data_IF_642931660931
#
_entry.id   IF_642931660931
#
_cell.length_a   1.000
_cell.length_b   1.000
_cell.length_c   1.000
_cell.angle_alpha   90.00
_cell.angle_beta   90.00
_cell.angle_gamma   90.00
#
_symmetry.space_group_name_H-M   'P 1'
#
loop_
_entity.id
_entity.type
_entity.pdbx_description
1 polymer ?
#
# COMPACT_ATOMS: atom_id res chain seq x y z
N UNK A 1 14.82 -21.85 -3.01
CA UNK A 1 14.79 -20.57 -3.52
C UNK A 1 15.46 -19.64 -2.59
N UNK A 2 16.60 -18.56 -2.88
CA UNK A 2 17.38 -17.74 -2.26
C UNK A 2 16.10 -16.60 -2.38
N UNK A 3 15.52 -16.13 -1.59
CA UNK A 3 13.92 -15.00 -1.15
C UNK A 3 15.11 -13.43 -1.65
N UNK A 4 15.19 -12.90 -2.18
CA UNK A 4 15.31 -11.43 -2.79
C UNK A 4 15.66 -10.98 -1.64
N UNK A 5 16.82 -10.18 -1.64
CA UNK A 5 16.68 -9.23 -0.50
C UNK A 5 17.02 -8.17 -0.68
N UNK A 6 15.59 -7.32 -0.43
CA UNK A 6 15.20 -5.83 -0.98
C UNK A 6 16.38 -4.75 -0.74
N UNK A 7 16.72 -3.73 -1.32
CA UNK A 7 17.46 -3.14 -1.27
C UNK A 7 18.52 -3.14 -1.87
N UNK A 8 18.88 -4.29 -2.56
CA UNK A 8 20.26 -4.54 -3.19
C UNK A 8 20.21 -4.54 -4.77
N UNK A 9 21.59 -3.71 -5.23
CA UNK A 9 21.36 -3.91 -6.86
C UNK A 9 22.30 -5.49 -7.27
N UNK A 10 22.25 -6.32 -6.53
CA UNK A 10 22.90 -7.45 -6.44
C UNK A 10 21.75 -8.67 -7.27
N UNK A 11 21.67 -9.30 -8.42
CA UNK A 11 20.90 -10.14 -8.41
C UNK A 11 21.57 -11.61 -9.40
N UNK A 12 21.83 -12.42 -8.21
CA UNK A 12 22.76 -13.67 -8.50
C UNK A 12 22.38 -14.54 -9.78
N UNK A 13 21.13 -14.42 -9.89
CA UNK A 13 20.49 -15.36 -10.68
C UNK A 13 20.19 -14.75 -12.10
N UNK A 14 20.17 -13.81 -12.65
CA UNK A 14 20.29 -12.82 -14.11
C UNK A 14 21.42 -12.89 -14.74
N UNK A 15 21.66 -13.77 -15.65
CA UNK A 15 22.70 -12.98 -16.90
C UNK A 15 23.07 -11.52 -16.60
N UNK A 16 24.08 -11.23 -17.23
CA UNK A 16 24.52 -9.66 -17.37
C UNK A 16 23.51 -8.78 -18.85
N UNK A 17 23.06 -9.98 -19.70
CA UNK A 17 22.16 -9.11 -20.59
C UNK A 17 20.17 -8.93 -20.01
N UNK A 18 20.04 -9.93 -19.35
CA UNK A 18 18.42 -10.22 -18.61
C UNK A 18 18.77 -8.43 -17.49
N UNK A 19 19.75 -8.23 -16.80
CA UNK A 19 20.27 -7.82 -15.86
C UNK A 19 20.07 -5.80 -16.62
N UNK A 20 20.62 -6.08 -17.43
CA UNK A 20 20.73 -4.61 -18.37
C UNK A 20 19.13 -4.79 -18.91
N UNK A 21 18.42 -5.60 -19.49
CA UNK A 21 17.61 -5.29 -20.14
C UNK A 21 16.31 -4.73 -19.16
N UNK A 22 16.09 -5.36 -18.03
CA UNK A 22 15.62 -5.30 -16.60
C UNK A 22 15.64 -3.62 -16.29
N UNK A 23 17.43 -3.25 -16.19
CA UNK A 23 17.24 -2.51 -16.22
C UNK A 23 16.92 -1.40 -16.84
N UNK A 24 17.15 -0.97 -17.79
CA UNK A 24 16.60 -0.60 -19.24
C UNK A 24 14.98 -0.37 -18.83
N UNK A 25 14.13 -1.36 -18.78
CA UNK A 25 12.66 -1.33 -18.47
C UNK A 25 12.27 -0.55 -17.33
N UNK A 26 13.25 -0.56 -16.58
CA UNK A 26 12.59 -0.05 -15.01
C UNK A 26 12.82 1.24 -15.24
N UNK A 27 14.52 2.12 -16.11
CA UNK A 27 14.48 3.48 -16.01
C UNK A 27 13.01 3.94 -17.42
N UNK A 28 12.85 3.15 -18.23
CA UNK A 28 11.74 3.35 -19.12
C UNK A 28 10.13 3.61 -18.41
N UNK A 29 10.42 2.92 -16.95
CA UNK A 29 8.82 3.04 -16.13
C UNK A 29 9.09 3.89 -15.64
N UNK A 30 10.09 4.22 -14.79
CA UNK A 30 10.15 5.48 -13.97
C UNK A 30 10.79 6.88 -14.53
N UNK A 31 10.95 7.07 -15.43
CA UNK A 31 11.64 8.60 -15.61
C UNK A 31 10.05 9.17 -16.50
N UNK A 32 9.00 8.45 -16.88
CA UNK A 32 7.75 9.30 -17.47
C UNK A 32 6.81 9.61 -16.35
N UNK A 33 7.31 8.97 -15.41
CA UNK A 33 6.38 8.81 -13.90
C UNK A 33 7.03 10.12 -13.21
N UNK A 34 7.74 10.20 -13.12
CA UNK A 34 8.91 11.21 -12.56
C UNK A 34 7.96 12.47 -13.57
N UNK A 35 8.21 12.62 -14.77
CA UNK A 35 7.76 13.64 -15.46
C UNK A 35 6.30 13.75 -15.35
N UNK A 36 5.56 13.25 -15.43
CA UNK A 36 3.69 13.32 -14.44
C UNK A 36 3.71 13.51 -13.31
N UNK A 37 4.92 13.30 -12.50
CA UNK A 37 4.88 14.02 -10.82
C UNK A 37 5.03 15.46 -11.20
N UNK A 38 6.21 15.76 -12.04
CA UNK A 38 6.69 17.22 -11.88
C UNK A 38 5.52 18.19 -12.44
N UNK A 39 4.70 17.39 -13.66
CA UNK A 39 3.73 18.60 -14.10
C UNK A 39 2.47 18.76 -12.94
N UNK A 40 2.28 17.10 -12.34
CA UNK A 40 1.01 17.21 -11.40
C UNK A 40 1.71 18.53 -10.20
N UNK A 41 2.91 18.57 -10.02
CA UNK A 41 3.11 19.18 -8.22
C UNK A 41 3.63 20.60 -8.44
N UNK A 42 3.75 21.16 -10.19
CA UNK A 42 3.83 22.01 -10.70
C UNK A 42 2.63 23.14 -11.42
N UNK A 43 1.58 21.88 -11.32
CA UNK A 43 0.22 22.58 -12.20
C UNK A 43 1.03 22.58 -13.71
N UNK A 44 1.41 21.87 -14.06
CA UNK A 44 1.47 22.16 -15.33
C UNK A 44 0.86 20.90 -16.43
N UNK A 45 -0.50 21.33 -16.28
CA UNK A 45 -1.24 20.73 -17.42
C UNK A 45 -2.98 21.50 -17.49
N UNK A 46 -3.40 21.50 -18.51
CA UNK A 46 -5.16 22.11 -18.36
C UNK A 46 -5.96 20.55 -17.86
N UNK A 47 -7.14 20.67 -17.46
CA UNK A 47 -8.51 19.81 -17.15
C UNK A 47 -9.31 20.09 -18.06
N UNK A 48 -9.53 18.58 -19.20
CA UNK A 48 -10.45 19.39 -20.21
C UNK A 48 -11.67 18.09 -19.45
N UNK A 49 -12.98 18.62 -19.56
CA UNK A 49 -13.90 18.00 -19.00
C UNK A 49 -14.62 17.22 -20.15
N UNK A 50 -14.51 15.33 -19.71
CA UNK A 50 -15.43 14.59 -21.10
C UNK A 50 -16.65 15.28 -20.89
N UNK A 51 -17.18 15.19 -22.34
CA UNK A 51 -18.75 15.66 -22.68
C UNK A 51 -18.88 14.27 -22.64
N UNK A 52 -20.18 13.15 -22.58
CA UNK A 52 -20.92 13.62 -21.09
C UNK A 52 -21.04 13.04 -20.08
N UNK A 53 -19.84 12.85 -19.62
CA UNK A 53 -20.01 12.51 -18.48
C UNK A 53 -18.71 13.71 -17.23
N UNK A 54 -19.57 14.57 -16.61
CA UNK A 54 -19.05 15.73 -15.87
C UNK A 54 -18.33 15.21 -14.96
N UNK A 55 -17.62 13.99 -14.58
CA UNK A 55 -17.20 13.35 -13.64
C UNK A 55 -15.67 12.57 -13.95
N UNK A 56 -15.34 12.55 -15.70
CA UNK A 56 -14.52 12.18 -15.50
C UNK A 56 -13.84 13.56 -16.73
N UNK A 57 -12.33 13.73 -16.59
CA UNK A 57 -11.64 14.53 -17.36
C UNK A 57 -10.48 14.05 -18.04
N UNK A 58 -9.85 14.51 -19.31
CA UNK A 58 -8.55 14.62 -19.81
C UNK A 58 -7.65 15.51 -19.20
N UNK A 59 -6.30 14.71 -18.40
CA UNK A 59 -5.38 16.02 -18.21
C UNK A 59 -4.84 15.63 -19.20
N UNK A 60 -4.29 17.19 -19.97
CA UNK A 60 -3.25 18.13 -21.27
C UNK A 60 -2.25 18.49 -20.45
N UNK A 61 -0.86 17.91 -21.12
CA UNK A 61 0.37 18.11 -20.44
C UNK A 61 1.36 19.37 -21.70
N UNK A 62 0.19 19.79 -22.52
CA UNK A 62 0.94 21.50 -23.48
C UNK A 62 1.73 22.47 -23.00
N UNK A 63 1.86 22.49 -21.70
CA UNK A 63 2.67 23.25 -20.51
C UNK A 63 3.58 22.40 -20.25
N UNK A 64 3.97 21.42 -20.46
CA UNK A 64 4.81 20.46 -19.91
C UNK A 64 6.06 20.27 -20.67
N UNK A 65 7.19 21.10 -21.05
CA UNK A 65 8.44 21.15 -21.53
C UNK A 65 9.06 20.52 -21.57
N UNK A 66 9.34 19.84 -20.64
CA UNK A 66 10.78 19.32 -19.96
C UNK A 66 10.96 17.17 -20.79
N UNK A 67 9.64 17.23 -20.63
CA UNK A 67 9.13 16.00 -21.50
C UNK A 67 8.18 15.70 -22.13
N UNK A 68 8.07 14.65 -23.26
CA UNK A 68 6.77 14.76 -24.07
C UNK A 68 5.85 13.61 -23.48
N UNK A 69 4.78 14.23 -22.53
CA UNK A 69 3.74 13.58 -21.59
C UNK A 69 2.31 13.13 -22.49
N UNK A 70 2.39 12.08 -23.04
CA UNK A 70 0.72 11.49 -23.23
C UNK A 70 -0.77 12.07 -22.20
N UNK A 71 -1.54 12.75 -22.95
CA UNK A 71 -2.36 12.92 -21.80
C UNK A 71 -3.31 11.86 -21.55
N UNK A 72 -3.69 12.10 -19.63
CA UNK A 72 -4.48 10.84 -19.68
C UNK A 72 -5.89 11.39 -19.49
N UNK A 73 -6.27 9.96 -20.11
CA UNK A 73 -7.63 10.28 -20.30
C UNK A 73 -8.86 9.55 -19.41
N UNK A 74 -10.42 10.09 -19.49
CA UNK A 74 -11.07 9.47 -18.20
C UNK A 74 -10.85 9.28 -17.00
N UNK A 75 -9.83 10.28 -16.44
CA UNK A 75 -9.43 10.51 -15.35
C UNK A 75 -11.43 11.04 -14.00
N UNK A 76 -11.28 10.06 -13.68
CA UNK A 76 -12.14 10.43 -12.15
C UNK A 76 -11.60 11.34 -11.39
N UNK A 77 -12.18 12.52 -11.64
CA UNK A 77 -11.63 13.56 -10.52
C UNK A 77 -13.06 14.56 -9.97
N UNK A 78 -13.36 14.70 -8.53
CA UNK A 78 -14.40 15.19 -8.37
C UNK A 78 -13.91 17.16 -7.12
N UNK A 79 -13.03 17.48 -7.96
CA UNK A 79 -13.08 18.40 -7.39
C UNK A 79 -14.10 19.69 -6.95
N UNK A 80 -14.03 20.71 -5.83
CA UNK A 80 -14.78 21.67 -5.84
C UNK A 80 -14.84 22.52 -6.94
N UNK A 81 -15.62 23.65 -6.85
CA UNK A 81 -15.21 24.47 -7.87
C UNK A 81 -14.09 25.38 -7.67
N UNK A 82 -13.75 25.61 -6.80
CA UNK A 82 -12.02 26.53 -6.67
C UNK A 82 -11.14 25.22 -6.53
N UNK A 83 -11.09 23.67 -7.17
CA UNK A 83 -10.18 23.02 -7.32
C UNK A 83 -9.68 21.94 -5.97
N UNK A 84 -10.79 22.43 -5.01
CA UNK A 84 -9.94 21.51 -3.51
C UNK A 84 -11.26 20.68 -3.38
N UNK A 85 -10.38 19.49 -2.57
CA UNK A 85 -11.21 18.20 -2.40
C UNK A 85 -11.56 18.41 -1.27
N UNK A 86 -13.38 17.36 -0.73
CA UNK A 86 -13.14 17.41 0.68
C UNK A 86 -12.57 16.60 0.92
N UNK A 87 -12.50 16.97 2.67
CA UNK A 87 -11.38 16.40 3.51
C UNK A 87 -11.45 15.23 3.69
N UNK A 88 -12.75 14.50 3.95
CA UNK A 88 -13.03 13.11 3.97
C UNK A 88 -12.94 12.61 3.10
N UNK A 89 -12.46 12.73 1.73
CA UNK A 89 -12.22 11.69 0.54
C UNK A 89 -10.79 12.22 0.55
N UNK A 90 -10.24 13.31 0.60
CA UNK A 90 -8.58 13.28 1.00
C UNK A 90 -8.31 12.01 2.43
N UNK A 91 -8.99 11.99 3.43
CA UNK A 91 -8.60 10.89 4.20
C UNK A 91 -9.13 9.35 3.66
N UNK A 92 -10.26 9.66 2.96
CA UNK A 92 -10.16 8.17 2.20
C UNK A 92 -8.93 7.94 1.42
N UNK A 93 -8.62 8.44 0.46
CA UNK A 93 -7.30 8.43 -0.27
C UNK A 93 -6.06 7.83 0.69
N UNK A 94 -6.12 8.86 1.36
CA UNK A 94 -4.78 8.71 2.52
C UNK A 94 -4.90 7.29 2.94
N UNK A 95 -5.94 6.67 3.31
CA UNK A 95 -6.11 5.30 3.46
C UNK A 95 -5.91 4.14 2.59
N UNK A 96 -6.57 4.69 1.48
CA UNK A 96 -6.16 3.58 0.37
C UNK A 96 -4.71 3.76 0.01
N UNK A 97 -3.99 5.15 -0.40
CA UNK A 97 -2.96 4.55 -0.70
C UNK A 97 -2.14 3.99 0.21
N UNK A 98 -2.39 4.34 1.71
CA UNK A 98 -0.85 3.51 2.47
C UNK A 98 -1.49 2.38 3.50
N UNK A 99 -2.79 2.32 2.82
CA UNK A 99 -3.37 0.74 3.13
C UNK A 99 -2.77 -0.07 2.35
N UNK A 100 -1.89 0.23 0.94
CA UNK A 100 -0.97 -0.68 -0.03
C UNK A 100 0.44 -0.72 0.42
N UNK A 101 0.83 -2.01 1.06
CA UNK A 101 2.15 -1.78 1.47
C UNK A 101 2.90 -1.53 -0.26
N UNK A 102 2.67 -2.02 -1.01
CA UNK A 102 3.70 -1.19 -2.17
C UNK A 102 3.92 -0.32 -2.26
N UNK A 103 2.76 0.21 -2.13
CA UNK A 103 2.97 2.43 -2.05
C UNK A 103 4.26 2.66 -0.79
N UNK A 104 3.94 1.70 0.15
CA UNK A 104 5.03 2.52 1.13
C UNK A 104 6.45 1.75 0.64
N UNK A 105 6.67 0.82 -0.04
CA UNK A 105 7.80 0.51 -0.34
C UNK A 105 8.56 0.99 -2.08
N UNK A 106 7.34 1.08 -2.76
CA UNK A 106 7.91 2.21 -3.68
C UNK A 106 7.58 3.73 -4.26
N UNK A 107 7.07 3.99 -2.76
CA UNK A 107 6.89 5.24 -2.73
C UNK A 107 5.66 5.91 -3.60
N UNK A 108 6.22 7.45 -3.78
CA UNK A 108 5.07 8.53 -4.83
C UNK A 108 5.27 8.22 -6.31
N UNK A 109 6.38 7.85 -6.55
CA UNK A 109 6.18 7.01 -8.06
C UNK A 109 5.49 6.18 -8.53
N UNK A 110 5.26 5.39 -7.60
CA UNK A 110 4.06 4.32 -7.58
C UNK A 110 3.17 4.50 -7.37
N UNK A 111 2.65 5.63 -6.44
CA UNK A 111 1.06 5.92 -6.23
C UNK A 111 0.72 6.43 -7.63
N UNK A 112 1.51 6.87 -8.41
CA UNK A 112 1.02 7.52 -9.65
C UNK A 112 0.50 6.97 -10.69
N UNK A 113 0.57 4.98 -10.73
CA UNK A 113 -0.39 4.72 -11.15
C UNK A 113 -1.80 4.05 -10.41
N UNK A 114 -2.19 4.75 -9.38
CA UNK A 114 -3.51 5.16 -8.84
C UNK A 114 -4.07 6.10 -9.12
N UNK A 115 -4.66 6.34 -10.59
CA UNK A 115 -4.39 7.55 -10.99
C UNK A 115 -5.71 8.62 -10.16
N UNK A 116 -6.74 7.55 -10.00
CA UNK A 116 -8.09 8.47 -8.87
C UNK A 116 -7.14 9.36 -7.73
N UNK A 117 -7.15 8.73 -6.62
CA UNK A 117 -6.74 9.11 -5.85
C UNK A 117 -5.21 10.18 -5.30
N UNK A 118 -4.28 9.63 -6.26
CA UNK A 118 -3.23 10.53 -6.64
C UNK A 118 -3.80 11.99 -7.36
N UNK A 119 -4.60 12.00 -8.47
CA UNK A 119 -4.75 13.27 -8.93
C UNK A 119 -5.65 14.03 -8.53
N UNK A 120 -6.56 13.49 -7.23
CA UNK A 120 -7.47 14.27 -6.66
C UNK A 120 -6.63 14.84 -5.63
N UNK A 121 -5.64 14.24 -4.95
CA UNK A 121 -5.11 15.06 -4.20
C UNK A 121 -4.08 16.19 -4.59
N UNK A 122 -3.76 15.60 -5.56
CA UNK A 122 -2.32 16.62 -6.44
C UNK A 122 -3.29 18.28 -7.07
N UNK A 123 -4.99 17.93 -7.31
CA UNK A 123 -5.06 18.97 -7.46
C UNK A 123 -6.29 19.70 -6.00
N UNK A 124 -6.48 19.22 -4.91
CA UNK A 124 -6.36 19.85 -3.80
C UNK A 124 -5.13 20.79 -3.34
N UNK A 125 -3.48 19.72 -3.80
CA UNK A 125 -2.82 20.53 -3.99
C UNK A 125 -2.69 21.65 -4.09
N UNK A 126 -2.74 21.88 -5.74
CA UNK A 126 -2.58 23.57 -6.58
C UNK A 126 -3.75 24.14 -6.43
N UNK A 127 -4.74 23.45 -5.15
CA UNK A 127 -6.43 24.89 -5.38
C UNK A 127 -5.76 25.48 -3.90
N UNK A 128 -6.37 26.91 -3.49
CA UNK A 128 -6.27 27.41 -2.46
C UNK A 128 -6.19 26.77 -1.32
N UNK A 129 -7.06 25.99 -1.32
CA UNK A 129 -6.32 24.70 0.07
C UNK A 129 -4.73 24.33 0.36
N UNK A 130 -4.15 24.58 -0.66
CA UNK A 130 -2.86 24.17 -0.70
C UNK A 130 -1.87 22.88 0.09
N UNK A 131 -2.89 21.90 -0.31
CA UNK A 131 -2.93 20.29 0.36
C UNK A 131 -3.10 19.25 -0.04
N UNK A 132 -2.58 18.43 0.11
CA UNK A 132 -2.59 16.94 -0.13
C UNK A 132 -3.62 15.63 0.65
N UNK A 133 -3.47 16.43 2.15
CA UNK A 133 -4.18 15.79 3.33
C UNK A 133 -3.06 15.00 3.93
N UNK A 134 -1.77 14.89 3.03
CA UNK A 134 -0.54 14.88 3.60
C UNK A 134 0.47 15.72 3.74
N UNK A 135 0.76 15.72 5.18
CA UNK A 135 1.68 17.50 5.47
C UNK A 135 2.88 16.93 5.27
N UNK A 136 3.81 15.53 5.10
CA UNK A 136 4.73 15.25 4.60
C UNK A 136 5.32 15.18 3.30
N UNK A 137 4.13 15.58 2.53
CA UNK A 137 3.70 14.86 1.13
C UNK A 137 3.66 16.84 0.50
N UNK A 138 3.13 17.29 0.96
CA UNK A 138 2.85 19.21 1.29
C UNK A 138 3.92 19.65 0.85
N UNK A 139 4.98 19.55 2.00
CA UNK A 139 6.08 20.29 2.83
C UNK A 139 7.23 19.50 1.66
N UNK A 140 7.34 17.88 1.40
CA UNK A 140 7.86 17.56 0.84
C UNK A 140 8.08 18.42 -1.30
N UNK A 141 6.45 18.77 -1.53
CA UNK A 141 6.11 19.10 -2.79
C UNK A 141 7.18 21.14 -2.77
N UNK A 142 6.40 21.36 -1.52
CA UNK A 142 7.42 22.83 -1.28
C UNK A 142 8.70 22.61 -1.63
N UNK A 143 9.63 21.79 -0.53
CA UNK A 143 11.19 22.15 -0.92
C UNK A 143 11.42 21.65 -2.30
N UNK A 144 10.46 20.48 -2.36
CA UNK A 144 11.18 19.81 -4.48
C UNK A 144 10.99 20.82 -5.21
N UNK A 145 9.78 21.79 -5.38
CA UNK A 145 9.79 22.73 -6.22
C UNK A 145 10.75 23.87 -5.95
N UNK A 146 11.03 24.30 -4.84
CA UNK A 146 11.88 25.36 -4.53
C UNK A 146 13.64 25.09 -5.11
N UNK A 147 13.54 23.48 -5.13
CA UNK A 147 14.70 22.73 -5.49
C UNK A 147 14.70 22.76 -7.01
N UNK A 148 14.01 23.18 -7.90
CA UNK A 148 13.88 22.75 -9.15
C UNK A 148 13.26 21.55 -9.55
N UNK A 149 12.93 20.61 -8.56
CA UNK A 149 12.47 19.41 -8.45
C UNK A 149 13.54 18.58 -9.10
N UNK A 150 14.83 18.08 -8.27
CA UNK A 150 15.79 17.04 -8.83
C UNK A 150 15.01 15.79 -8.47
N UNK A 151 15.52 14.46 -9.44
CA UNK A 151 15.09 13.44 -9.49
C UNK A 151 15.73 12.71 -8.14
N UNK A 152 17.13 13.44 -7.31
CA UNK A 152 17.64 12.52 -5.95
C UNK A 152 16.94 12.59 -4.86
N UNK A 153 15.82 13.77 -4.78
CA UNK A 153 14.62 13.97 -3.87
C UNK A 153 13.56 13.35 -3.88
N UNK A 154 13.60 12.23 -5.15
CA UNK A 154 12.48 11.31 -5.18
C UNK A 154 12.48 9.84 -4.72
N UNK A 155 12.09 9.18 -3.93
CA UNK A 155 12.31 8.00 -4.12
C UNK A 155 12.19 7.05 -5.10
N UNK A 156 13.46 6.21 -5.27
CA UNK A 156 13.38 4.97 -6.70
C UNK A 156 12.54 3.87 -5.77
N UNK A 157 11.61 3.88 -6.75
CA UNK A 157 10.02 2.81 -6.36
C UNK A 157 10.29 1.41 -6.98
N UNK A 158 11.76 1.07 -7.35
CA UNK A 158 11.99 -0.37 -7.28
C UNK A 158 13.24 -0.57 -6.58
N UNK A 159 13.88 0.54 -5.79
CA UNK A 159 14.83 -0.01 -5.19
C UNK A 159 14.39 -0.29 -3.28
N UNK A 160 12.90 -0.34 -3.47
CA UNK A 160 11.93 -1.06 -2.16
C UNK A 160 11.72 -2.60 -2.55
N UNK A 161 11.45 -2.70 -3.50
CA UNK A 161 10.87 -3.91 -4.37
C UNK A 161 11.54 -5.04 -3.96
N UNK A 162 11.42 -6.39 -3.80
CA UNK A 162 11.94 -8.04 -4.23
C UNK A 162 13.50 -7.74 -5.15
N UNK A 163 12.46 -6.65 -6.45
CA UNK A 163 13.95 -6.66 -7.37
C UNK A 163 14.64 -6.01 -7.59
N UNK A 164 14.86 -5.14 -6.29
CA UNK A 164 15.73 -4.11 -6.00
C UNK A 164 15.93 -3.18 -7.34
N UNK A 165 16.15 -2.01 -7.23
CA UNK A 165 16.90 -0.84 -8.48
C UNK A 165 18.01 -1.66 -9.19
N UNK A 166 17.78 -1.90 -10.45
CA UNK A 166 18.81 -2.43 -11.29
C UNK A 166 19.63 -1.04 -12.00
N UNK A 167 19.81 -0.29 -12.07
CA UNK A 167 20.13 0.58 -13.00
C UNK A 167 21.32 1.67 -12.44
N UNK A 168 22.59 0.98 -12.34
CA UNK A 168 23.69 1.44 -11.80
C UNK A 168 23.39 3.25 -12.14
N UNK A 169 22.68 3.97 -13.12
CA UNK A 169 22.92 4.92 -13.16
C UNK A 169 21.78 5.50 -12.59
N UNK A 170 20.70 5.26 -12.07
CA UNK A 170 19.54 5.36 -11.31
C UNK A 170 19.80 6.89 -10.39
N UNK A 171 18.80 8.02 -10.88
CA UNK A 171 19.07 8.88 -10.42
C UNK A 171 18.15 9.32 -9.38
N UNK A 172 17.26 8.34 -9.11
CA UNK A 172 16.18 8.52 -7.79
C UNK A 172 17.12 8.05 -6.62
N UNK A 173 16.63 8.55 -5.47
CA UNK A 173 16.81 8.30 -3.93
C UNK A 173 17.00 6.95 -3.59
N UNK A 174 18.11 6.64 -3.33
CA UNK A 174 18.16 5.39 -3.10
C UNK A 174 18.23 5.03 -1.39
N UNK A 175 17.31 5.52 -0.25
CA UNK A 175 17.43 5.75 1.41
C UNK A 175 17.14 3.82 1.45
N UNK A 176 18.28 3.52 2.12
CA UNK A 176 18.62 2.12 2.52
C UNK A 176 17.91 2.05 3.88
N UNK A 177 17.80 3.08 4.80
CA UNK A 177 17.70 3.32 5.88
C UNK A 177 15.80 3.20 5.95
N UNK A 178 15.36 4.27 5.57
CA UNK A 178 13.96 4.52 5.33
C UNK A 178 13.21 3.19 4.65
N UNK A 179 13.99 2.74 3.92
CA UNK A 179 13.56 1.46 3.26
C UNK A 179 12.96 0.11 4.23
N UNK A 180 14.40 -0.16 4.83
CA UNK A 180 14.34 -0.96 5.79
C UNK A 180 13.38 -0.48 7.19
N UNK A 181 13.54 0.67 7.41
CA UNK A 181 12.64 0.84 8.55
C UNK A 181 11.00 0.69 8.15
N UNK A 182 10.52 1.25 6.76
CA UNK A 182 8.98 0.60 5.97
C UNK A 182 8.99 -0.55 5.78
N UNK A 183 9.93 -1.34 5.50
CA UNK A 183 9.53 -2.74 5.10
C UNK A 183 9.68 -3.66 6.65
N UNK A 184 10.29 -3.11 7.42
CA UNK A 184 9.58 -3.45 9.30
C UNK A 184 8.31 -3.23 9.42
N UNK A 185 7.96 -1.73 9.50
CA UNK A 185 6.75 -1.77 9.65
C UNK A 185 5.86 -2.23 9.16
N UNK A 186 5.82 -2.92 7.93
CA UNK A 186 5.17 -3.65 7.27
C UNK A 186 5.04 -5.21 7.90
N UNK A 187 6.03 -5.50 8.11
CA UNK A 187 5.97 -7.05 8.80
C UNK A 187 5.15 -6.65 10.59
N UNK A 188 5.71 -6.05 11.10
CA UNK A 188 4.50 -5.32 12.33
C UNK A 188 3.48 -5.47 12.14
N UNK A 189 2.35 -4.39 10.89
CA UNK A 189 1.31 -4.48 10.53
C UNK A 189 1.05 -5.45 10.31
N UNK A 190 1.22 -6.96 9.53
CA UNK A 190 1.28 -8.16 9.22
C UNK A 190 1.03 -9.00 10.38
N UNK A 191 1.85 -8.95 10.77
CA UNK A 191 1.39 -9.45 12.70
C UNK A 191 0.44 -9.31 13.54
N UNK A 192 -0.02 -7.93 13.43
CA UNK A 192 -1.05 -7.43 14.03
C UNK A 192 -2.28 -7.60 13.37
N UNK A 193 -2.56 -7.65 12.06
CA UNK A 193 -3.50 -8.19 11.43
C UNK A 193 -4.07 -9.33 11.66
N UNK A 194 -2.53 -10.70 12.00
CA UNK A 194 -2.81 -11.99 12.27
C UNK A 194 -2.94 -12.14 14.03
N UNK A 195 -3.27 -10.81 14.78
CA UNK A 195 -3.38 -11.03 16.06
C UNK A 195 -1.99 -11.31 16.52
N UNK A 196 -0.51 -11.22 16.09
CA UNK A 196 0.06 -11.81 16.75
C UNK A 196 1.90 -10.80 17.07
N UNK A 197 0.91 -9.86 17.09
CA UNK A 197 1.72 -8.80 17.60
C UNK A 197 3.02 -9.32 19.29
N UNK A 198 4.37 -9.12 18.61
CA UNK A 198 5.21 -9.74 19.68
C UNK A 198 5.81 -9.03 21.08
N UNK A 199 5.63 -9.24 22.30
CA UNK A 199 6.36 -8.42 23.15
C UNK A 199 6.89 -6.73 22.58
N UNK A 200 7.98 -7.58 21.94
CA UNK A 200 8.90 -6.12 21.37
C UNK A 200 8.29 -5.19 20.80
N UNK A 201 7.55 -6.02 19.81
CA UNK A 201 6.46 -4.97 18.69
C UNK A 201 6.03 -3.79 19.40
N UNK A 202 4.77 -4.37 20.57
CA UNK A 202 3.99 -3.44 21.62
C UNK A 202 4.62 -2.33 22.28
N UNK A 203 6.08 -3.07 22.80
CA UNK A 203 6.85 -2.31 23.59
C UNK A 203 7.57 -0.84 22.60
N UNK A 204 7.79 -1.37 21.28
CA UNK A 204 8.47 -0.38 20.44
C UNK A 204 7.27 0.72 19.79
N UNK A 205 6.34 0.46 19.79
CA UNK A 205 5.26 1.17 18.91
C UNK A 205 3.94 1.21 19.76
N UNK A 206 3.89 1.31 20.82
CA UNK A 206 2.57 1.73 21.85
C UNK A 206 2.92 3.07 22.20
N UNK A 207 3.76 3.67 22.25
CA UNK A 207 4.08 5.20 22.69
C UNK A 207 4.93 6.01 21.49
N UNK A 208 5.34 5.36 20.59
CA UNK A 208 6.00 6.19 19.44
C UNK A 208 5.05 6.92 18.91
N UNK A 209 5.49 8.19 18.43
CA UNK A 209 5.30 9.33 17.80
C UNK A 209 4.94 8.56 16.23
N UNK A 210 3.89 8.56 15.69
CA UNK A 210 3.67 8.23 14.82
C UNK A 210 4.13 8.79 13.20
N UNK A 211 4.26 10.30 13.64
CA UNK A 211 4.71 11.12 12.70
C UNK A 211 6.22 10.82 12.06
N UNK A 212 7.40 10.83 13.57
CA UNK A 212 8.67 10.42 13.59
C UNK A 212 8.98 9.21 13.36
N UNK A 213 7.93 8.15 13.74
CA UNK A 213 8.30 7.03 12.80
C UNK A 213 8.41 6.17 11.82
N UNK A 214 7.12 6.67 10.98
CA UNK A 214 6.52 6.79 9.44
C UNK A 214 6.61 7.99 8.96
N UNK A 215 7.72 8.60 9.00
CA UNK A 215 7.19 10.26 8.19
C UNK A 215 6.51 10.32 7.02
N UNK A 216 6.83 9.16 5.77
CA UNK A 216 6.22 9.10 4.67
C UNK A 216 4.85 9.07 4.41
N UNK A 217 3.93 8.83 5.37
CA UNK A 217 2.68 8.19 5.45
C UNK A 217 1.99 9.16 6.76
N UNK A 218 2.73 10.04 7.23
CA UNK A 218 2.08 10.86 8.31
C UNK A 218 1.91 9.92 9.34
N UNK A 219 2.42 8.95 10.00
CA UNK A 219 2.32 7.78 11.02
C UNK A 219 1.07 6.70 10.65
N UNK A 220 0.25 7.12 9.42
CA UNK A 220 -0.54 6.43 9.00
C UNK A 220 -0.56 4.70 9.61
N UNK A 221 0.47 4.07 9.24
CA UNK A 221 0.28 2.73 9.66
C UNK A 221 1.03 2.62 11.24
N UNK A 222 1.74 3.81 11.86
CA UNK A 222 1.61 3.51 12.98
C UNK A 222 0.68 3.45 14.21
N UNK A 223 -0.25 4.32 13.74
CA UNK A 223 -1.16 4.88 14.15
C UNK A 223 -2.30 3.41 13.93
N UNK A 224 -2.71 2.45 12.65
CA UNK A 224 -3.17 1.54 12.59
C UNK A 224 -2.73 0.23 13.62
N UNK A 225 -1.39 0.17 13.86
CA UNK A 225 -1.07 -0.77 14.89
C UNK A 225 -1.45 -0.92 15.97
N UNK A 226 -0.89 0.62 16.55
CA UNK A 226 -1.37 1.29 17.75
C UNK A 226 -2.88 0.83 18.06
N UNK A 227 -3.66 1.07 17.06
CA UNK A 227 -5.06 0.33 17.38
C UNK A 227 -5.02 -0.79 17.90
N UNK A 228 -4.33 -1.95 16.99
CA UNK A 228 -4.42 -2.98 17.79
C UNK A 228 -3.96 -3.50 18.53
N UNK A 229 -2.90 -2.34 19.39
CA UNK A 229 -2.22 -2.60 20.62
C UNK A 229 -3.64 -2.43 21.66
N UNK A 230 -4.06 -1.49 21.60
CA UNK A 230 -4.95 -0.88 22.49
C UNK A 230 -6.51 -1.66 22.59
N UNK A 231 -6.81 -1.79 21.29
CA UNK A 231 -7.90 -2.62 21.09
C UNK A 231 -7.79 -3.92 20.52
N UNK A 232 -6.94 -4.96 20.80
CA UNK A 232 -6.91 -6.43 20.36
C UNK A 232 -8.06 -6.96 20.05
N UNK A 233 -8.42 -7.46 18.48
CA UNK A 233 -9.49 -8.02 18.52
C UNK A 233 -9.42 -9.70 19.31
N UNK A 234 -10.75 -10.08 19.47
CA UNK A 234 -10.88 -11.14 20.88
C UNK A 234 -10.86 -12.38 19.72
N UNK A 235 -10.31 -13.42 20.05
CA UNK A 235 -9.71 -14.29 19.41
C UNK A 235 -11.34 -15.38 19.28
N UNK A 236 -11.60 -15.49 18.00
CA UNK A 236 -13.02 -15.92 17.49
C UNK A 236 -12.85 -17.18 16.64
N UNK A 237 -13.65 -18.29 16.48
CA UNK A 237 -14.06 -19.66 15.56
C UNK A 237 -13.70 -19.24 13.95
N UNK A 238 -13.09 -19.47 13.45
CA UNK A 238 -12.93 -19.41 11.97
C UNK A 238 -13.62 -20.56 11.36
N UNK A 239 -14.13 -21.15 11.70
CA UNK A 239 -15.26 -21.76 11.22
C UNK A 239 -16.72 -21.57 11.40
N UNK A 240 -16.86 -21.02 10.18
CA UNK A 240 -18.07 -20.07 9.75
C UNK A 240 -19.39 -20.51 10.18
N UNK A 241 -19.26 -22.00 10.50
CA UNK A 241 -20.80 -22.79 10.90
C UNK A 241 -20.67 -23.01 12.57
N UNK A 242 -19.74 -22.22 12.97
CA UNK A 242 -19.37 -22.16 14.74
C UNK A 242 -20.64 -21.47 15.24
N UNK A 243 -21.64 -21.73 16.04
CA UNK A 243 -22.25 -21.24 16.55
C UNK A 243 -21.78 -20.57 18.45
N UNK A 244 -21.24 -21.69 19.58
CA UNK A 244 -20.83 -21.63 20.14
C UNK A 244 -19.75 -20.45 20.93
N UNK A 245 -18.92 -19.51 19.76
CA UNK A 245 -18.39 -18.53 19.98
C UNK A 245 -19.10 -16.96 20.11
N UNK A 246 -20.32 -16.71 19.81
CA UNK A 246 -20.89 -15.76 20.11
C UNK A 246 -21.44 -16.15 21.28
N UNK A 247 -21.81 -17.31 22.25
CA UNK A 247 -22.27 -17.27 23.08
C UNK A 247 -21.02 -16.78 24.31
N UNK A 248 -19.79 -17.32 23.77
CA UNK A 248 -18.51 -17.38 24.83
C UNK A 248 -17.34 -16.84 24.18
N UNK A 249 -17.31 -15.50 24.70
CA UNK A 249 -16.32 -14.86 23.95
C UNK A 249 -14.92 -15.11 24.39
N UNK A 250 -14.50 -15.88 25.68
CA UNK A 250 -13.78 -16.39 26.75
C UNK A 250 -13.07 -17.68 26.68
N UNK A 251 -13.91 -18.28 25.52
CA UNK A 251 -13.36 -19.83 25.68
C UNK A 251 -12.06 -19.57 25.18
N UNK A 252 -11.29 -20.62 25.70
CA UNK A 252 -9.94 -21.05 24.87
C UNK A 252 -9.95 -21.65 23.60
N UNK A 253 -9.12 -20.01 22.53
CA UNK A 253 -9.11 -20.48 21.52
C UNK A 253 -8.19 -21.75 21.22
N UNK A 254 -7.98 -22.86 20.28
CA UNK A 254 -6.71 -23.65 19.21
C UNK A 254 -6.64 -23.15 18.15
N UNK A 255 -5.15 -22.45 17.73
CA UNK A 255 -4.70 -21.90 16.40
C UNK A 255 -3.89 -23.22 16.16
N UNK A 256 -4.27 -22.79 14.75
CA UNK A 256 -3.92 -23.74 13.66
C UNK A 256 -2.35 -24.17 13.70
N UNK A 257 -1.89 -24.87 14.14
CA UNK A 257 -0.32 -25.73 14.12
C UNK A 257 0.65 -24.85 13.21
N UNK A 258 0.05 -25.18 11.67
CA UNK A 258 0.58 -24.40 10.65
C UNK A 258 0.97 -23.01 10.27
N UNK A 259 -0.01 -22.40 10.68
CA UNK A 259 -0.28 -21.08 10.41
C UNK A 259 -0.07 -19.85 11.31
N UNK A 260 -0.60 -20.50 12.51
CA UNK A 260 -1.11 -19.70 13.51
C UNK A 260 -1.99 -18.43 13.33
N UNK A 261 -1.93 -18.52 12.68
CA UNK A 261 -3.12 -17.35 12.72
C UNK A 261 -5.34 -17.72 12.88
N UNK A 262 -5.19 -18.65 11.94
CA UNK A 262 -6.36 -19.13 12.14
C UNK A 262 -6.82 -19.87 13.25
N UNK A 263 -7.71 -19.37 13.82
CA UNK A 263 -8.15 -19.98 15.60
C UNK A 263 -9.79 -20.73 15.39
N UNK A 264 -10.00 -21.83 16.27
CA UNK A 264 -10.57 -23.02 16.64
C UNK A 264 -10.98 -22.82 17.99
N UNK A 265 -12.56 -22.94 18.20
CA UNK A 265 -12.84 -23.74 19.74
C UNK A 265 -12.29 -25.15 20.29
N UNK A 266 -12.80 -25.79 18.98
CA UNK A 266 -12.51 -27.65 19.43
C UNK A 266 -11.60 -27.77 17.73
N UNK A 267 -10.99 -29.21 17.95
CA UNK A 267 -10.38 -29.53 16.49
C UNK A 267 -11.73 -30.06 15.45
N UNK A 268 -12.85 -30.27 16.16
CA UNK A 268 -14.03 -30.55 15.06
C UNK A 268 -14.10 -29.25 14.59
N UNK A 269 -14.57 -28.38 14.66
CA UNK A 269 -14.48 -26.94 13.94
C UNK A 269 -13.43 -26.50 13.35
N UNK A 270 -12.08 -27.20 13.47
CA UNK A 270 -10.94 -27.05 12.62
C UNK A 270 -11.19 -28.07 11.63
N UNK A 271 -11.51 -29.53 11.70
CA UNK A 271 -11.69 -30.55 10.94
C UNK A 271 -13.16 -30.23 9.76
N UNK A 272 -14.02 -29.74 10.36
CA UNK A 272 -15.13 -28.80 9.48
C UNK A 272 -14.80 -27.80 8.81
N UNK A 273 -13.94 -26.72 8.97
CA UNK A 273 -13.46 -25.67 8.06
C UNK A 273 -12.08 -25.89 7.37
N UNK A 274 -12.01 -27.42 7.31
CA UNK A 274 -10.35 -27.61 6.76
C UNK A 274 -10.15 -27.58 5.18
N UNK A 275 -11.01 -27.95 4.85
CA UNK A 275 -11.34 -27.75 3.11
C UNK A 275 -11.20 -27.03 2.67
N UNK A 276 -11.70 -25.42 3.02
CA UNK A 276 -11.72 -23.87 2.72
C UNK A 276 -10.41 -23.44 3.43
N UNK A 277 -9.95 -23.81 5.00
CA UNK A 277 -8.71 -23.26 5.22
C UNK A 277 -7.53 -23.92 4.92
N UNK A 278 -7.64 -25.20 4.02
CA UNK A 278 -6.27 -25.85 3.69
C UNK A 278 -5.51 -24.85 2.62
N UNK A 279 -6.10 -24.51 1.90
CA UNK A 279 -5.72 -23.78 0.19
C UNK A 279 -5.08 -22.72 0.48
N UNK A 280 -5.62 -22.00 1.69
CA UNK A 280 -4.79 -20.72 2.16
C UNK A 280 -3.92 -20.85 3.26
N UNK A 281 -3.39 -22.19 3.68
CA UNK A 281 -2.85 -22.34 5.00
C UNK A 281 -0.98 -22.34 4.56
N UNK A 282 -0.49 -21.68 5.24
CA UNK A 282 0.95 -21.66 4.86
C UNK A 282 1.41 -21.37 6.10
N UNK A 283 2.85 -21.53 6.48
CA UNK A 283 3.36 -21.77 7.88
C UNK A 283 3.46 -19.65 8.13
N UNK A 284 3.30 -19.79 9.54
CA UNK A 284 3.13 -18.35 9.91
C UNK A 284 4.37 -17.49 9.31
N UNK A 285 5.80 -17.79 9.40
CA UNK A 285 6.71 -17.06 9.18
C UNK A 285 6.89 -16.69 7.61
N UNK A 286 6.19 -17.44 6.39
CA UNK A 286 5.60 -17.34 4.83
C UNK A 286 4.48 -16.45 5.15
N UNK A 287 3.94 -16.39 5.66
CA UNK A 287 2.51 -15.14 5.76
C UNK A 287 3.18 -14.03 6.02
N UNK A 288 3.98 -13.74 6.95
CA UNK A 288 4.39 -12.60 7.25
C UNK A 288 5.40 -11.83 6.00
N UNK A 289 6.35 -13.00 5.39
CA UNK A 289 6.91 -12.18 4.81
C UNK A 289 6.79 -12.62 3.28
N UNK A 290 6.01 -13.07 2.69
CA UNK A 290 5.26 -13.27 1.37
C UNK A 290 5.01 -12.61 1.45
N UNK A 291 4.84 -11.30 -0.04
CA UNK A 291 4.42 -10.24 -0.12
C UNK A 291 3.21 -10.53 -0.91
N UNK A 292 3.11 -11.89 -2.03
CA UNK A 292 2.12 -12.12 -2.66
C UNK A 292 1.13 -12.98 -2.18
N UNK A 293 1.47 -13.10 -0.42
CA UNK A 293 0.15 -13.35 0.42
C UNK A 293 -0.79 -12.45 0.88
N UNK A 294 -0.35 -10.89 0.39
CA UNK A 294 -1.13 -9.45 1.09
C UNK A 294 -1.30 -9.55 -0.39
N UNK A 295 -2.93 -8.54 -0.32
CA UNK A 295 -3.26 -7.79 -1.19
C UNK A 295 -3.23 -6.01 -0.71
N UNK A 296 -2.88 -5.27 -2.14
CA UNK A 296 -2.38 -4.11 -2.10
C UNK A 296 -3.56 -3.32 -1.14
N UNK A 297 -4.16 -3.82 -0.30
CA UNK A 297 -4.77 -2.80 1.01
C UNK A 297 -4.29 -3.44 2.03
N UNK A 298 -3.01 -4.14 2.23
CA UNK A 298 -2.74 -4.73 3.32
C UNK A 298 -3.59 -5.83 4.34
N UNK A 299 -4.55 -6.40 3.24
CA UNK A 299 -4.97 -7.54 4.24
C UNK A 299 -4.35 -9.06 3.33
N UNK A 300 -4.43 -9.66 5.06
CA UNK A 300 -4.02 -11.12 3.70
C UNK A 300 -4.81 -11.43 2.60
N UNK A 301 -4.40 -12.58 1.76
CA UNK A 301 -5.05 -12.75 0.68
C UNK A 301 -5.81 -14.43 1.15
N UNK A 302 -7.04 -14.71 0.72
CA UNK A 302 -7.41 -15.75 0.78
C UNK A 302 -8.61 -15.67 2.04
N UNK A 303 -9.27 -16.45 2.64
CA UNK A 303 -10.14 -16.45 3.57
C UNK A 303 -9.80 -15.44 4.81
N UNK A 304 -10.74 -14.24 5.32
CA UNK A 304 -10.64 -13.59 6.35
C UNK A 304 -11.35 -14.49 7.28
N UNK A 305 -11.29 -13.67 8.36
CA UNK A 305 -12.05 -13.72 10.05
C UNK A 305 -13.45 -13.73 9.97
N UNK A 306 -13.60 -12.56 9.13
CA UNK A 306 -15.27 -12.58 8.98
C UNK A 306 -15.62 -13.41 7.82
N UNK A 307 -14.95 -13.90 7.77
CA UNK A 307 -15.40 -15.08 6.71
C UNK A 307 -15.30 -14.73 4.85
N UNK A 308 -15.00 -13.70 4.53
CA UNK A 308 -14.75 -13.23 3.56
C UNK A 308 -13.80 -13.87 2.69
N UNK A 309 -13.52 -13.59 1.59
CA UNK A 309 -12.94 -14.18 0.27
C UNK A 309 -11.65 -13.14 -0.09
N UNK A 310 -10.21 -12.92 0.12
CA UNK A 310 -9.56 -11.48 -0.13
C UNK A 310 -9.12 -11.97 -1.26
N UNK A 311 -9.22 -11.95 -2.36
CA UNK A 311 -8.18 -12.17 -3.63
C UNK A 311 -7.87 -10.49 -4.16
N UNK A 312 -6.29 -10.61 -4.56
CA UNK A 312 -6.20 -9.24 -5.12
C UNK A 312 -5.21 -10.14 -6.39
N UNK A 313 -5.81 -9.91 -7.62
CA UNK A 313 -5.12 -10.26 -9.25
C UNK A 313 -5.16 -9.15 -10.10
N UNK A 314 -4.47 -9.69 -10.82
CA UNK A 314 -4.51 -8.76 -12.43
C UNK A 314 -5.68 -7.83 -12.85
N UNK A 315 -6.78 -8.57 -12.01
CA UNK A 315 -8.15 -7.53 -12.60
C UNK A 315 -8.89 -6.84 -11.40
N UNK A 316 -7.48 -6.83 -10.43
CA UNK A 316 -7.96 -5.80 -9.34
C UNK A 316 -8.24 -7.03 -7.89
N UNK A 317 -8.78 -6.10 -6.81
CA UNK A 317 -9.08 -6.76 -5.68
C UNK A 317 -10.55 -7.42 -5.91
N UNK A 318 -11.02 -8.18 -5.76
CA UNK A 318 -12.16 -9.02 -5.48
C UNK A 318 -11.88 -9.56 -3.58
N UNK A 319 -13.20 -8.74 -3.08
CA UNK A 319 -14.12 -9.19 -2.28
C UNK A 319 -15.35 -9.87 -1.96
N UNK A 320 -14.94 -12.00 -1.74
CA UNK A 320 -16.48 -11.94 -1.82
C UNK A 320 -16.64 -12.48 -0.20
N UNK A 321 -17.89 -12.13 -0.42
CA UNK A 321 -18.70 -12.77 1.19
C UNK A 321 -19.44 -13.76 1.11
N UNK A 322 -19.22 -14.76 2.22
CA UNK A 322 -20.43 -15.95 2.18
C UNK A 322 -22.15 -15.62 1.85
N UNK A 323 -22.63 -16.46 1.45
CA UNK A 323 -24.14 -16.31 1.39
C UNK A 323 -24.75 -16.00 2.90
N UNK A 324 -25.60 -14.89 3.11
CA UNK A 324 -26.53 -15.08 4.30
C UNK A 324 -25.61 -13.78 5.15
N UNK A 325 -24.26 -13.23 5.15
CA UNK A 325 -23.96 -11.88 5.79
C UNK A 325 -24.74 -10.80 4.97
N UNK A 326 -26.11 -10.26 5.28
CA UNK A 326 -26.61 -9.45 4.70
C UNK A 326 -28.00 -9.01 4.68
N UNK A 327 -28.71 -9.90 5.98
CA UNK A 327 -29.95 -9.64 5.66
C UNK A 327 -30.55 -9.21 7.12
#
# INVERSE_FOLDING_TARGET
MARYTHHTTDHPSLSTAELAASAQNQVEESLPRYHYLRAAVTGAYEIERANPVPSLVTLKFERYEDYDLEPLLDLKVSPNADGSVHPDDLKMYKEELFGNWKVREAGILYVMRMYRQFWNMLLSYNSPARTTGLHAWDAMFDEWKDAGCPMEMVPCMWFARPCGCMDPACQFLHDAESTRRDKALVHVWRRAQCGKLTAEDIAALRDADPTATSPGDDGFIVRKIQLHIEHPEPAKCWNPACSELNSHPNAAVQYCSCCQVVSYCSRNCQLQHWRAHKRDCRPYEQIIHDDDLWSRIGCRNGLQRNGSIVRDDSRGLRVTMPPGFGQ
#
